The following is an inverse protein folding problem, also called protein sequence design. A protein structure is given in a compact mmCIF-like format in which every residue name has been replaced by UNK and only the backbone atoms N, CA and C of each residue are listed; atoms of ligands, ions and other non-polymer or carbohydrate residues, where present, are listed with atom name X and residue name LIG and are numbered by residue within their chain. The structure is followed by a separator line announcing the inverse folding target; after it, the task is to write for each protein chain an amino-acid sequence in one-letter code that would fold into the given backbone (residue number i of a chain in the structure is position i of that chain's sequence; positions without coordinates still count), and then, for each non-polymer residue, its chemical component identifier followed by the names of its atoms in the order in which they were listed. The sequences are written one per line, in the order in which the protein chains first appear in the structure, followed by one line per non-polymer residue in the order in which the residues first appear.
data_IF_880827295038
#
_entry.id   IF_880827295038
#
_cell.length_a   1.000
_cell.length_b   1.000
_cell.length_c   1.000
_cell.angle_alpha   90.00
_cell.angle_beta   90.00
_cell.angle_gamma   90.00
#
_symmetry.space_group_name_H-M   'P 1'
#
loop_
_entity.id
_entity.type
_entity.pdbx_description
1 polymer ?
#
# COMPACT_ATOMS: atom_id res chain seq x y z
N UNK A 1 -1.44 -16.56 6.47
CA UNK A 1 -2.95 -16.29 6.37
C UNK A 1 -3.74 -17.86 6.63
N UNK A 2 -2.87 -18.87 6.35
CA UNK A 2 -3.89 -20.22 6.98
C UNK A 2 -2.93 -20.63 8.39
N UNK A 3 -1.94 -20.20 8.70
CA UNK A 3 -1.31 -20.26 9.94
C UNK A 3 -2.54 -19.39 10.89
N UNK A 4 -2.99 -18.48 10.75
CA UNK A 4 -3.66 -17.53 11.33
C UNK A 4 -5.67 -17.96 11.12
N UNK A 5 -5.55 -19.12 10.54
CA UNK A 5 -6.99 -19.48 10.19
C UNK A 5 -7.74 -18.42 8.72
N UNK A 6 -6.86 -17.61 8.52
CA UNK A 6 -7.97 -16.40 7.55
C UNK A 6 -7.77 -16.98 6.20
N UNK A 7 -8.80 -17.45 5.41
CA UNK A 7 -8.82 -17.82 4.40
C UNK A 7 -9.22 -16.53 3.30
N UNK A 8 -9.17 -15.27 3.76
CA UNK A 8 -9.64 -14.08 2.68
C UNK A 8 -8.41 -13.38 2.61
N UNK A 9 -7.43 -12.51 1.18
CA UNK A 9 -6.39 -11.33 1.52
C UNK A 9 -7.81 -9.96 1.06
N UNK A 10 -7.58 -8.76 2.11
CA UNK A 10 -8.44 -7.76 0.99
C UNK A 10 -7.23 -6.83 0.57
N UNK A 11 -7.39 -6.65 -0.62
CA UNK A 11 -6.30 -5.42 -0.85
C UNK A 11 -7.26 -4.43 -2.04
N UNK A 12 -6.30 -3.26 -1.62
CA UNK A 12 -6.86 -2.00 -2.29
C UNK A 12 -6.22 -1.86 -3.97
N UNK A 13 -7.07 -1.37 -4.78
CA UNK A 13 -6.37 -0.85 -6.14
C UNK A 13 -6.90 0.02 -6.42
N UNK A 14 -5.53 0.96 -6.47
CA UNK A 14 -5.22 2.35 -6.92
C UNK A 14 -5.73 3.22 -8.76
N UNK A 15 -5.27 1.81 -9.15
CA UNK A 15 -5.15 2.52 -10.90
C UNK A 15 -4.97 1.04 -11.53
N UNK A 16 -5.17 0.67 -12.89
CA UNK A 16 -5.37 -0.39 -13.61
C UNK A 16 -3.91 -1.43 -13.67
N UNK A 17 -2.79 -0.29 -13.61
CA UNK A 17 -1.43 -1.01 -13.76
C UNK A 17 -1.49 -1.57 -12.10
N UNK A 18 -2.15 -1.65 -10.90
CA UNK A 18 -1.92 -1.95 -10.20
C UNK A 18 -2.81 -3.91 -10.70
N UNK A 19 -3.62 -3.88 -10.76
CA UNK A 19 -4.83 -4.84 -11.25
C UNK A 19 -3.82 -6.26 -11.76
N UNK A 20 -3.31 -6.08 -12.98
CA UNK A 20 -2.31 -7.14 -13.65
C UNK A 20 -1.47 -7.96 -12.67
N UNK A 21 -0.78 -7.26 -12.26
CA UNK A 21 -0.08 -8.38 -11.27
C UNK A 21 -0.75 -8.42 -9.59
N UNK A 22 -1.89 -7.86 -9.11
CA UNK A 22 -2.25 -8.37 -8.31
C UNK A 22 -3.11 -9.36 -8.50
N UNK A 23 -3.88 -9.31 -9.75
CA UNK A 23 -4.76 -10.60 -10.73
C UNK A 23 -4.11 -11.59 -10.32
N UNK A 24 -2.50 -11.97 -11.18
CA UNK A 24 -2.12 -13.09 -11.31
C UNK A 24 -1.71 -13.79 -9.58
N UNK A 25 -1.46 -12.42 -9.01
CA UNK A 25 -1.05 -13.51 -7.47
C UNK A 25 -2.25 -13.87 -6.40
N UNK A 26 -3.60 -13.12 -6.74
CA UNK A 26 -5.11 -13.70 -6.53
C UNK A 26 -5.24 -14.97 -6.95
N UNK A 27 -4.98 -15.53 -8.26
CA UNK A 27 -4.88 -16.65 -8.88
C UNK A 27 -4.12 -17.42 -8.32
N UNK A 28 -2.66 -17.43 -8.08
CA UNK A 28 -1.57 -18.26 -7.61
C UNK A 28 -2.09 -18.61 -5.76
N UNK A 29 -2.76 -17.43 -5.51
CA UNK A 29 -3.09 -17.74 -3.88
C UNK A 29 -4.30 -18.70 -3.74
N UNK A 30 -5.07 -18.36 -4.77
CA UNK A 30 -6.48 -19.55 -4.48
C UNK A 30 -6.49 -20.83 -5.14
N UNK A 31 -5.06 -20.83 -5.95
CA UNK A 31 -4.99 -22.56 -6.63
C UNK A 31 -3.89 -23.00 -5.47
N UNK A 32 -2.86 -22.44 -4.88
CA UNK A 32 -1.97 -23.35 -3.73
C UNK A 32 -2.69 -23.16 -2.39
N UNK A 33 -3.09 -22.04 -1.83
CA UNK A 33 -3.48 -21.91 -0.63
C UNK A 33 -5.01 -21.59 -0.33
N UNK A 34 -6.04 -22.43 -1.71
CA UNK A 34 -6.88 -21.67 -1.22
C UNK A 34 -7.58 -20.75 -0.40
N UNK A 35 -6.92 -19.60 -0.59
CA UNK A 35 -7.29 -17.95 -0.10
C UNK A 35 -7.37 -17.17 -1.30
N UNK A 36 -9.06 -16.83 -1.19
CA UNK A 36 -9.33 -15.51 -1.85
C UNK A 36 -9.11 -14.28 -1.72
N UNK A 37 -8.93 -13.41 -3.01
CA UNK A 37 -8.70 -11.99 -2.63
C UNK A 37 -9.80 -10.76 -3.13
N UNK A 38 -10.06 -10.46 -2.05
CA UNK A 38 -10.92 -9.64 -2.22
C UNK A 38 -10.68 -7.93 -2.56
N UNK A 39 -10.86 -7.41 -3.81
CA UNK A 39 -10.30 -6.27 -4.52
C UNK A 39 -10.79 -5.09 -4.18
N UNK A 40 -11.13 -3.87 -3.76
CA UNK A 40 -11.54 -2.83 -3.33
C UNK A 40 -11.06 -1.47 -4.18
N UNK A 41 -11.92 -1.07 -4.32
CA UNK A 41 -11.51 0.18 -5.52
C UNK A 41 -10.94 1.66 -4.28
N UNK A 42 -9.73 2.02 -4.57
CA UNK A 42 -9.36 2.97 -3.74
C UNK A 42 -9.84 4.24 -3.98
N UNK A 43 -10.72 4.99 -2.77
CA UNK A 43 -11.36 6.60 -2.95
C UNK A 43 -10.09 7.34 -4.17
N UNK A 44 -10.94 7.81 -5.33
CA UNK A 44 -9.88 8.48 -5.94
C UNK A 44 -9.47 9.88 -5.11
N UNK A 45 -9.65 10.62 -3.95
CA UNK A 45 -8.65 11.45 -3.70
C UNK A 45 -7.48 11.12 -2.91
N UNK A 46 -7.45 9.71 -2.66
CA UNK A 46 -6.45 8.90 -2.14
C UNK A 46 -5.53 7.92 -3.28
N UNK A 47 -6.07 8.19 -4.60
CA UNK A 47 -5.21 7.00 -5.74
C UNK A 47 -4.09 7.71 -5.98
N UNK A 48 -3.67 8.60 -6.13
CA UNK A 48 -2.35 9.18 -6.07
C UNK A 48 -0.91 8.57 -5.47
N UNK A 49 -1.74 8.76 -4.14
CA UNK A 49 -0.40 7.87 -2.46
C UNK A 49 0.46 6.59 -2.89
N UNK A 50 1.24 6.62 -2.85
CA UNK A 50 1.74 5.34 -2.70
C UNK A 50 3.14 5.66 -1.71
N UNK A 51 3.77 4.32 -0.97
CA UNK A 51 4.35 4.98 0.24
C UNK A 51 5.88 5.05 -0.45
N UNK A 52 6.79 4.88 -1.49
CA UNK A 52 7.63 5.27 -2.39
C UNK A 52 7.21 6.90 -2.44
N UNK A 53 6.39 7.50 -3.03
CA UNK A 53 6.25 8.86 -3.38
C UNK A 53 6.33 9.44 -1.97
N UNK A 54 5.48 9.10 -1.32
CA UNK A 54 5.91 10.04 0.13
C UNK A 54 7.04 10.21 0.93
N UNK A 55 7.64 8.97 0.30
CA UNK A 55 9.12 8.97 1.03
C UNK A 55 10.06 9.97 0.19
N UNK A 56 10.08 9.75 -1.44
CA UNK A 56 10.25 10.68 -2.59
C UNK A 56 10.34 12.47 -1.70
N UNK A 57 8.89 12.09 -1.69
CA UNK A 57 8.62 14.14 -1.67
C UNK A 57 9.36 14.32 -0.23
N UNK A 58 9.46 13.34 0.57
CA UNK A 58 10.58 13.81 2.21
C UNK A 58 11.53 13.86 1.99
N UNK A 59 12.56 13.34 1.42
CA UNK A 59 13.79 13.08 0.93
C UNK A 59 14.00 14.48 0.14
N UNK A 60 13.29 15.03 -0.92
CA UNK A 60 13.36 16.35 -1.68
C UNK A 60 13.07 17.63 -0.71
N UNK A 61 12.79 17.36 0.70
CA UNK A 61 11.95 18.69 1.69
C UNK A 61 10.73 19.46 1.28
N UNK A 62 10.01 18.36 0.93
CA UNK A 62 8.57 18.33 0.82
C UNK A 62 7.89 17.96 1.81
N UNK A 63 6.66 18.57 2.03
CA UNK A 63 5.61 18.22 3.24
C UNK A 63 4.54 17.37 3.08
N UNK A 64 4.40 16.49 3.84
CA UNK A 64 3.21 15.59 4.05
C UNK A 64 2.21 15.45 4.41
N UNK A 65 2.26 16.67 5.40
CA UNK A 65 0.76 17.02 6.34
C UNK A 65 -0.76 16.45 5.85
N UNK A 66 -1.30 15.87 6.28
CA UNK A 66 -2.65 15.24 5.89
C UNK A 66 -2.36 14.44 4.61
N UNK A 67 -1.53 14.24 4.15
CA UNK A 67 -1.49 12.56 3.15
C UNK A 67 -0.83 11.49 3.95
N UNK A 68 -0.45 11.52 5.31
CA UNK A 68 -0.05 10.69 6.11
C UNK A 68 -0.91 11.02 7.26
N UNK A 69 -0.90 9.86 7.94
CA UNK A 69 -1.48 9.89 9.55
C UNK A 69 -0.47 10.51 10.70
N UNK A 70 -0.55 11.49 11.23
CA UNK A 70 0.05 12.38 12.22
C UNK A 70 1.50 11.53 12.47
N UNK A 71 1.19 10.26 13.54
CA UNK A 71 1.76 9.27 13.83
C UNK A 71 2.90 8.62 13.03
N UNK A 72 2.38 8.52 11.55
CA UNK A 72 3.18 8.27 10.74
C UNK A 72 4.48 9.22 9.82
N UNK A 73 4.09 10.60 9.83
CA UNK A 73 4.66 11.90 9.23
C UNK A 73 5.56 11.93 10.15
N UNK A 74 5.85 12.34 11.52
CA UNK A 74 6.67 12.84 11.80
C UNK A 74 8.34 11.58 12.08
N UNK A 75 7.50 10.18 12.27
CA UNK A 75 8.57 8.89 12.13
C UNK A 75 8.77 8.76 10.83
N UNK A 76 8.67 9.25 9.53
CA UNK A 76 8.95 9.43 7.94
C UNK A 76 9.92 10.47 8.12
N UNK A 77 9.89 11.73 8.44
CA UNK A 77 10.44 12.71 8.55
C UNK A 77 12.18 12.26 9.13
N UNK A 78 12.01 11.90 10.28
CA UNK A 78 12.95 11.43 11.53
C UNK A 78 13.60 10.51 10.76
N UNK A 79 13.34 9.59 9.99
CA UNK A 79 13.63 8.67 9.57
C UNK A 79 14.55 9.28 8.16
N UNK A 80 14.01 9.77 7.31
CA UNK A 80 14.73 10.07 6.05
C UNK A 80 15.84 11.78 6.45
N UNK A 81 15.35 12.57 7.44
CA UNK A 81 16.07 13.02 7.28
C UNK A 81 17.63 12.79 7.77
N UNK A 82 17.44 11.69 8.87
CA UNK A 82 18.74 11.42 9.20
C UNK A 82 19.00 10.36 8.42
N UNK A 83 19.18 10.07 7.22
CA UNK A 83 19.95 9.36 6.10
C UNK A 83 20.56 10.31 5.43
N UNK A 84 20.50 11.72 5.51
CA UNK A 84 20.83 12.51 4.62
C UNK A 84 22.26 12.89 5.18
#
# INVERSE_FOLDING_TARGET
ARDKGSSVIVKGLRAVSDFDYELQMAQLNSRMANVETLFVATSPQWSYLSSSLMKEVVRFGGDVTGLVPNAVRDRLVDKLRGEA
#
